data_IF_727960525833
#
_entry.id   IF_727960525833
#
_cell.length_a   1.000
_cell.length_b   1.000
_cell.length_c   1.000
_cell.angle_alpha   90.00
_cell.angle_beta   90.00
_cell.angle_gamma   90.00
#
_symmetry.space_group_name_H-M   'P 1'
#
loop_
_entity.id
_entity.type
_entity.pdbx_description
1 polymer ?
#
# COMPACT_ATOMS: atom_id res chain seq x y z
N UNK A 1 -2.62 -1.47 -6.73
CA UNK A 1 -1.77 -1.79 -7.86
C UNK A 1 -0.75 -0.94 -6.64
N UNK A 2 0.54 -1.36 -6.19
CA UNK A 2 1.43 -0.94 -5.62
C UNK A 2 2.33 -0.12 -5.73
N UNK A 3 2.62 1.32 -5.57
CA UNK A 3 3.19 2.06 -6.49
C UNK A 3 4.89 1.66 -5.87
N UNK A 4 5.62 1.73 -6.06
CA UNK A 4 7.25 1.20 -6.03
C UNK A 4 7.70 2.68 -5.44
N UNK A 5 8.33 2.69 -4.83
CA UNK A 5 8.94 4.33 -4.36
C UNK A 5 10.56 3.92 -4.56
N UNK A 6 11.32 4.54 -5.14
CA UNK A 6 12.88 4.57 -5.57
C UNK A 6 13.97 4.78 -4.26
N UNK A 7 14.59 3.87 -4.05
CA UNK A 7 15.35 3.89 -2.72
C UNK A 7 16.38 5.01 -3.12
N UNK A 8 16.97 5.64 -4.30
CA UNK A 8 17.68 6.92 -4.09
C UNK A 8 16.97 8.13 -3.95
N UNK A 9 15.98 8.19 -3.83
CA UNK A 9 15.30 9.53 -3.22
C UNK A 9 16.21 9.92 -1.68
N UNK A 10 16.63 8.75 -1.52
CA UNK A 10 17.17 9.09 0.07
C UNK A 10 15.80 9.61 1.15
N UNK A 11 14.61 9.09 0.96
CA UNK A 11 13.68 10.29 1.65
C UNK A 11 13.71 9.88 3.01
N UNK A 12 14.10 9.04 3.36
CA UNK A 12 14.63 8.60 4.71
C UNK A 12 15.23 9.53 5.82
N UNK A 13 16.27 10.10 5.34
CA UNK A 13 16.91 11.41 5.13
C UNK A 13 16.39 12.68 5.39
N UNK A 14 15.75 12.64 4.26
CA UNK A 14 14.58 13.94 4.20
C UNK A 14 13.81 14.26 5.33
N UNK A 15 13.01 12.58 5.81
CA UNK A 15 12.37 13.01 6.40
C UNK A 15 12.19 12.94 8.03
N UNK A 16 13.51 12.44 8.53
CA UNK A 16 14.48 12.05 9.70
C UNK A 16 15.06 13.78 9.81
N UNK A 17 15.16 14.74 8.85
CA UNK A 17 15.48 16.57 9.09
C UNK A 17 13.94 16.63 9.80
N UNK A 18 13.08 16.49 9.18
CA UNK A 18 11.89 17.13 10.22
C UNK A 18 11.70 17.29 11.53
N UNK A 19 11.61 17.93 12.23
CA UNK A 19 11.13 18.49 13.77
C UNK A 19 10.35 17.55 14.14
N UNK A 20 9.75 16.75 14.80
CA UNK A 20 8.90 15.87 15.29
C UNK A 20 8.80 14.64 14.80
N UNK A 21 9.94 14.21 13.62
CA UNK A 21 10.25 12.86 13.61
C UNK A 21 11.18 12.42 14.34
N UNK A 22 10.64 11.16 15.02
CA UNK A 22 11.62 10.48 15.88
C UNK A 22 12.29 9.12 15.41
N UNK A 23 11.51 8.39 14.32
CA UNK A 23 12.36 7.73 13.71
C UNK A 23 11.51 7.16 12.83
N UNK A 24 12.33 6.60 11.40
CA UNK A 24 12.01 6.33 10.16
C UNK A 24 12.33 5.43 9.90
N UNK A 25 12.00 4.51 8.82
CA UNK A 25 11.91 2.96 8.63
C UNK A 25 11.48 2.97 7.10
N UNK A 26 12.05 2.42 5.94
CA UNK A 26 11.20 1.53 4.42
C UNK A 26 10.70 0.17 5.08
N UNK A 27 9.52 0.10 3.81
CA UNK A 27 8.99 -1.06 3.78
C UNK A 27 8.45 -1.34 2.25
N UNK A 28 8.46 -2.64 2.70
CA UNK A 28 7.71 -2.59 1.45
C UNK A 28 6.40 -3.56 2.10
N UNK A 29 5.27 -3.24 0.92
CA UNK A 29 4.09 -3.89 1.47
C UNK A 29 3.22 -4.30 0.09
N UNK A 30 2.78 -5.45 0.81
CA UNK A 30 2.51 -6.14 -0.21
C UNK A 30 1.19 -7.33 -0.16
N UNK A 31 -0.07 -8.19 -1.17
CA UNK A 31 -0.76 -9.39 -0.84
C UNK A 31 0.13 -10.55 -0.75
N UNK A 32 -0.24 -11.42 -0.13
CA UNK A 32 -0.14 -12.22 -0.45
C UNK A 32 -0.99 -13.80 -0.35
N UNK A 33 -1.00 -14.81 -0.89
CA UNK A 33 -1.42 -16.14 -0.31
C UNK A 33 -0.62 -17.65 0.06
N UNK A 34 -0.88 -17.19 1.65
CA UNK A 34 0.32 -17.98 2.07
C UNK A 34 -0.83 -19.30 2.68
N UNK A 35 0.04 -20.08 2.63
CA UNK A 35 -0.50 -21.90 2.33
C UNK A 35 0.59 -22.12 3.69
N UNK A 36 0.59 -23.22 4.38
CA UNK A 36 0.57 -24.66 5.43
C UNK A 36 -0.38 -25.52 5.23
N UNK A 37 0.28 -26.42 4.94
CA UNK A 37 -0.55 -28.11 5.03
C UNK A 37 -2.02 -27.90 3.90
N UNK A 38 -3.22 -27.73 3.93
CA UNK A 38 -4.24 -27.88 3.33
C UNK A 38 -5.06 -26.64 3.60
N UNK A 39 -4.30 -25.99 3.94
CA UNK A 39 -4.71 -23.88 4.53
C UNK A 39 -4.45 -23.02 4.08
N UNK A 40 -5.24 -22.23 3.68
CA UNK A 40 -4.58 -21.29 2.72
C UNK A 40 -5.20 -19.66 3.17
N UNK A 41 -4.88 -19.13 3.23
CA UNK A 41 -5.35 -17.15 4.49
C UNK A 41 -4.63 -16.31 3.05
N UNK A 42 -5.21 -15.53 2.78
CA UNK A 42 -4.91 -14.09 2.25
C UNK A 42 -4.08 -12.96 3.65
N UNK A 43 -3.14 -12.85 3.22
CA UNK A 43 -1.74 -12.07 4.10
C UNK A 43 -1.69 -10.51 3.46
N UNK A 44 -1.53 -9.42 4.68
CA UNK A 44 -1.04 -7.96 4.50
C UNK A 44 0.45 -8.92 4.56
N UNK A 45 1.69 -8.45 3.58
CA UNK A 45 3.48 -9.13 4.45
C UNK A 45 3.45 -7.81 4.05
N UNK A 46 4.61 -7.62 5.08
CA UNK A 46 5.11 -6.34 5.62
C UNK A 46 6.65 -6.18 5.23
N UNK A 47 7.55 -6.59 4.48
CA UNK A 47 8.85 -5.97 4.26
C UNK A 47 9.42 -5.28 5.25
N UNK A 48 9.88 -5.76 6.49
CA UNK A 48 10.52 -4.53 7.20
C UNK A 48 12.12 -4.77 7.92
N UNK A 49 13.21 -3.37 7.98
CA UNK A 49 14.37 -3.95 8.50
C UNK A 49 14.21 -4.17 10.35
N UNK A 50 14.38 -5.15 10.55
CA UNK A 50 14.66 -6.11 11.68
C UNK A 50 15.10 -4.78 12.67
N UNK A 51 16.43 -3.75 12.33
CA UNK A 51 16.87 -3.03 12.78
C UNK A 51 16.63 -2.07 13.26
N UNK A 52 15.64 -1.35 12.57
CA UNK A 52 15.08 0.45 12.54
C UNK A 52 13.47 0.00 12.71
N UNK A 53 12.27 -0.87 12.27
CA UNK A 53 11.52 -1.30 12.74
C UNK A 53 10.99 -0.84 14.28
N UNK A 54 11.83 -1.99 15.17
CA UNK A 54 11.59 -1.44 16.99
C UNK A 54 11.71 -0.04 17.48
N UNK A 55 11.95 1.48 16.44
CA UNK A 55 11.96 2.15 16.75
C UNK A 55 11.06 2.76 16.20
N UNK A 56 10.28 2.54 15.32
CA UNK A 56 9.01 2.92 14.46
C UNK A 56 7.74 2.43 15.20
N UNK A 57 7.53 0.66 15.53
CA UNK A 57 6.80 0.14 15.60
C UNK A 57 7.27 -0.76 17.26
N UNK A 58 6.06 -1.50 18.15
CA UNK A 58 6.42 -2.29 18.70
C UNK A 58 5.91 -3.42 18.84
N UNK A 59 5.95 -3.84 17.57
CA UNK A 59 5.95 -5.34 17.09
C UNK A 59 6.68 -6.80 17.42
N UNK A 60 7.65 -6.31 17.86
CA UNK A 60 8.77 -6.94 18.50
C UNK A 60 8.21 -7.24 19.39
N UNK A 61 7.94 -6.48 20.41
CA UNK A 61 7.50 -6.71 22.24
C UNK A 61 6.52 -7.15 21.80
N UNK A 62 5.63 -7.78 20.67
CA UNK A 62 3.95 -7.94 20.99
C UNK A 62 4.23 -9.83 20.92
N UNK A 63 5.30 -10.17 20.28
CA UNK A 63 5.56 -11.88 20.34
C UNK A 63 5.31 -12.22 21.62
N UNK A 64 4.67 -13.42 21.27
CA UNK A 64 3.96 -14.01 22.26
C UNK A 64 4.50 -15.66 22.32
N UNK A 65 4.76 -16.06 20.63
CA UNK A 65 5.16 -17.19 20.74
C UNK A 65 6.63 -17.50 19.63
N UNK A 66 8.29 -17.91 19.87
CA UNK A 66 9.11 -18.06 19.10
C UNK A 66 9.83 -16.78 19.49
N UNK A 67 10.28 -16.14 18.51
CA UNK A 67 11.63 -14.88 18.32
C UNK A 67 10.98 -13.60 17.28
N UNK A 68 11.54 -12.67 17.84
CA UNK A 68 11.24 -11.62 16.26
C UNK A 68 12.58 -11.89 15.42
N UNK A 69 12.37 -11.29 14.03
CA UNK A 69 13.17 -11.86 12.93
C UNK A 69 14.30 -11.02 13.33
N UNK A 70 15.67 -12.15 12.63
CA UNK A 70 16.77 -12.28 12.93
C UNK A 70 17.77 -12.71 11.84
N UNK A 71 17.07 -13.67 10.95
CA UNK A 71 17.81 -14.07 10.20
C UNK A 71 16.23 -13.82 8.46
N UNK A 72 17.35 -14.32 7.43
CA UNK A 72 16.23 -14.05 6.02
C UNK A 72 15.41 -15.19 5.76
N UNK A 73 14.99 -15.17 4.90
CA UNK A 73 13.39 -16.18 4.61
C UNK A 73 12.63 -16.49 6.42
N UNK A 74 12.58 -15.17 7.39
CA UNK A 74 12.07 -15.88 8.47
C UNK A 74 10.42 -14.99 8.11
N UNK A 75 9.26 -15.33 9.14
CA UNK A 75 8.35 -14.66 9.05
C UNK A 75 7.40 -14.40 10.20
N UNK A 76 7.18 -13.89 10.71
CA UNK A 76 6.26 -13.41 12.16
C UNK A 76 4.99 -12.59 11.58
N UNK A 77 3.85 -13.26 12.36
CA UNK A 77 2.83 -13.22 11.94
C UNK A 77 1.69 -13.08 13.03
N UNK A 78 0.22 -12.33 12.95
CA UNK A 78 -0.56 -12.31 14.00
C UNK A 78 -1.00 -13.47 14.52
N UNK A 79 -1.57 -13.91 15.97
CA UNK A 79 -1.82 -15.34 16.45
C UNK A 79 -3.45 -15.86 15.78
N UNK A 80 -4.32 -14.80 15.40
CA UNK A 80 -5.20 -14.99 14.57
C UNK A 80 -5.13 -15.76 13.14
N UNK A 81 -3.93 -15.05 12.15
CA UNK A 81 -3.45 -15.49 11.38
C UNK A 81 -2.72 -16.93 11.36
N UNK A 82 -1.65 -17.47 12.27
CA UNK A 82 -1.23 -18.45 12.93
C UNK A 82 -2.05 -19.76 12.60
N UNK A 83 -3.06 -19.44 13.92
CA UNK A 83 -4.50 -20.15 14.12
C UNK A 83 -5.23 -20.69 12.83
N UNK A 84 -5.40 -19.71 12.01
CA UNK A 84 -6.34 -19.85 10.80
C UNK A 84 -5.16 -21.23 10.13
N UNK A 85 -3.95 -20.59 10.11
CA UNK A 85 -3.01 -21.44 8.88
C UNK A 85 -3.08 -23.03 9.71
N UNK A 86 -3.32 -23.15 11.16
CA UNK A 86 -2.66 -24.23 11.73
C UNK A 86 -1.02 -24.16 11.69
N UNK A 87 -0.44 -23.06 11.80
CA UNK A 87 1.05 -23.37 12.27
C UNK A 87 1.67 -22.39 12.86
N UNK A 88 2.45 -22.81 13.47
CA UNK A 88 3.46 -22.55 14.72
C UNK A 88 4.71 -22.56 14.49
N UNK A 89 5.55 -21.97 15.70
CA UNK A 89 6.94 -21.52 15.33
C UNK A 89 8.28 -22.72 14.98
N UNK A 90 8.55 -22.87 13.86
CA UNK A 90 9.44 -23.89 13.21
C UNK A 90 8.85 -24.45 11.83
N UNK A 91 7.65 -24.16 11.79
CA UNK A 91 6.92 -24.55 10.89
C UNK A 91 6.97 -23.91 9.77
N UNK A 92 7.42 -24.15 8.41
CA UNK A 92 7.48 -23.54 6.92
C UNK A 92 6.38 -23.29 5.99
N UNK A 93 6.22 -21.95 5.72
CA UNK A 93 4.60 -20.75 5.18
C UNK A 93 5.27 -21.00 3.82
N UNK A 94 4.43 -21.39 2.92
CA UNK A 94 5.18 -21.13 1.22
C UNK A 94 4.07 -19.72 1.39
N UNK A 95 4.52 -18.70 0.49
CA UNK A 95 4.09 -17.22 0.14
C UNK A 95 3.91 -17.63 -0.87
N UNK A 96 2.78 -17.07 -1.74
CA UNK A 96 2.44 -16.79 -3.06
C UNK A 96 1.89 -14.98 -3.20
N UNK A 97 2.66 -14.36 -4.45
CA UNK A 97 2.26 -13.16 -4.65
C UNK A 97 2.03 -12.97 -6.27
N UNK A 98 1.91 -11.85 -6.84
CA UNK A 98 1.82 -11.20 -7.95
C UNK A 98 2.95 -9.80 -7.97
N UNK A 99 4.34 -10.13 -8.51
CA UNK A 99 5.10 -9.41 -8.07
C UNK A 99 4.87 -7.77 -8.92
N UNK A 100 5.58 -6.59 -8.69
CA UNK A 100 5.62 -5.35 -9.16
C UNK A 100 5.74 -5.43 -10.67
N UNK A 101 6.29 -6.53 -11.05
CA UNK A 101 6.52 -6.41 -12.48
C UNK A 101 5.79 -7.79 -13.18
N UNK A 102 4.77 -8.12 -12.69
CA UNK A 102 4.03 -8.58 -13.25
C UNK A 102 3.67 -10.20 -12.96
N UNK A 103 5.02 -10.95 -13.04
CA UNK A 103 5.69 -12.00 -12.50
C UNK A 103 4.67 -12.84 -11.12
N UNK A 104 5.11 -14.20 -10.82
CA UNK A 104 4.50 -14.38 -10.06
C UNK A 104 5.49 -14.80 -8.99
N UNK A 105 5.67 -14.59 -7.92
CA UNK A 105 6.48 -14.50 -6.91
C UNK A 105 6.59 -15.77 -5.76
N UNK A 106 7.36 -17.12 -5.46
CA UNK A 106 6.97 -17.84 -4.73
C UNK A 106 8.01 -18.21 -3.33
N UNK A 107 8.04 -18.33 -2.75
CA UNK A 107 8.61 -18.70 -2.22
C UNK A 107 8.36 -19.43 -0.78
N UNK A 108 9.27 -20.03 0.01
CA UNK A 108 8.92 -20.65 1.62
C UNK A 108 9.64 -19.49 2.96
N UNK A 109 8.77 -19.36 3.61
CA UNK A 109 9.06 -18.66 4.90
C UNK A 109 9.32 -19.69 6.18
N UNK A 110 10.32 -19.56 7.03
CA UNK A 110 10.03 -20.53 8.83
C UNK A 110 9.41 -19.02 8.87
N UNK A 111 7.84 -19.72 9.95
CA UNK A 111 7.54 -19.58 10.79
C UNK A 111 8.57 -19.02 12.23
N UNK A 112 9.00 -17.70 12.86
CA UNK A 112 10.11 -18.04 13.56
C UNK A 112 9.03 -17.10 14.64
N UNK A 113 8.07 -16.46 14.95
CA UNK A 113 7.27 -15.83 15.74
C UNK A 113 5.71 -15.52 15.37
N UNK A 114 5.31 -15.18 16.71
CA UNK A 114 3.91 -14.69 16.12
C UNK A 114 3.48 -13.76 17.75
N UNK A 115 2.93 -12.56 17.16
CA UNK A 115 2.54 -11.63 17.78
C UNK A 115 1.28 -12.10 18.05
N UNK A 116 0.65 -10.67 19.07
CA UNK A 116 -0.16 -10.38 19.26
C UNK A 116 -0.61 -9.01 19.84
N UNK A 117 -1.45 -8.55 19.04
CA UNK A 117 -1.48 -6.65 19.21
C UNK A 117 -2.69 -6.11 20.42
N UNK A 118 -3.78 -7.39 20.34
CA UNK A 118 -5.22 -6.56 20.30
C UNK A 118 -6.17 -5.79 19.49
N UNK A 119 -5.43 -6.17 17.86
CA UNK A 119 -6.28 -5.78 17.18
C UNK A 119 -6.44 -6.54 16.04
N UNK A 120 -7.72 -6.59 15.88
CA UNK A 120 -8.41 -7.70 15.01
C UNK A 120 -7.69 -8.18 13.68
N UNK A 121 -7.43 -6.81 12.71
CA UNK A 121 -7.09 -6.77 11.46
C UNK A 121 -5.43 -7.07 11.37
N UNK A 122 -4.66 -6.43 12.38
CA UNK A 122 -3.03 -6.84 12.51
C UNK A 122 -3.11 -8.27 12.96
N UNK A 123 -3.31 -8.40 14.17
CA UNK A 123 -3.65 -9.95 14.62
C UNK A 123 -4.08 -11.10 13.83
N UNK A 124 -5.00 -10.93 12.68
CA UNK A 124 -5.73 -11.95 11.72
C UNK A 124 -5.59 -11.97 10.06
N UNK A 125 -4.38 -11.03 9.81
CA UNK A 125 -4.25 -10.64 8.58
C UNK A 125 -2.80 -10.22 8.27
N UNK A 126 -1.68 -9.43 8.93
CA UNK A 126 -0.50 -8.89 8.93
C UNK A 126 0.21 -10.05 9.28
N UNK A 127 1.66 -10.09 8.57
CA UNK A 127 2.06 -10.98 8.41
C UNK A 127 3.65 -9.89 8.48
N UNK A 128 5.25 -9.74 9.03
CA UNK A 128 6.31 -9.65 8.93
C UNK A 128 7.39 -10.23 8.28
N UNK A 129 7.73 -9.80 7.39
CA UNK A 129 9.36 -10.44 6.88
C UNK A 129 10.40 -10.02 6.71
N UNK A 130 11.65 -9.84 6.34
CA UNK A 130 12.97 -9.32 6.54
C UNK A 130 12.69 -8.22 4.90
N UNK A 131 12.93 -7.33 5.36
CA UNK A 131 12.97 -5.89 3.87
C UNK A 131 13.29 -6.91 2.84
N UNK A 132 15.05 -7.11 2.62
CA UNK A 132 15.65 -8.06 1.61
C UNK A 132 14.69 -8.70 0.49
N UNK A 133 14.08 -10.01 1.54
CA UNK A 133 13.21 -11.26 0.95
C UNK A 133 11.84 -10.67 0.56
N UNK A 134 11.85 -9.78 1.09
CA UNK A 134 9.87 -8.74 0.45
C UNK A 134 10.72 -8.29 -0.94
N UNK A 135 11.41 -7.77 -1.01
CA UNK A 135 11.99 -6.89 -2.19
C UNK A 135 12.50 -8.17 -3.40
N UNK A 136 12.70 -9.25 -2.72
CA UNK A 136 13.64 -10.37 -3.75
C UNK A 136 11.91 -10.88 -4.29
N UNK A 137 10.51 -11.37 -2.61
CA UNK A 137 9.52 -11.75 -3.41
C UNK A 137 8.68 -11.14 -4.08
N UNK A 138 8.37 -9.89 -4.36
CA UNK A 138 7.79 -8.91 -5.02
C UNK A 138 8.18 -8.37 -6.16
N UNK A 139 9.90 -8.21 -6.22
CA UNK A 139 10.54 -8.12 -7.36
C UNK A 139 10.70 -6.34 -7.17
N UNK A 140 10.87 -6.27 -6.04
CA UNK A 140 10.86 -4.44 -5.97
C UNK A 140 12.40 -3.79 -6.19
N UNK A 141 13.30 -5.16 -6.52
CA UNK A 141 14.72 -4.64 -7.11
C UNK A 141 15.85 -3.09 -5.78
N UNK A 142 15.59 -3.28 -4.36
CA UNK A 142 15.85 -2.46 -3.66
C UNK A 142 14.75 -0.76 -3.99
N UNK A 143 13.89 -1.63 -3.86
CA UNK A 143 12.81 -0.72 -3.98
C UNK A 143 12.17 -0.46 -2.70
N UNK A 144 11.01 0.63 -2.01
CA UNK A 144 10.46 -0.14 -1.21
C UNK A 144 9.05 0.56 -1.28
N UNK A 145 7.66 0.37 -1.02
CA UNK A 145 6.56 1.18 -0.98
C UNK A 145 6.19 2.19 -0.18
N UNK A 146 6.74 2.48 0.75
CA UNK A 146 6.63 3.14 1.62
C UNK A 146 7.63 3.00 2.66
N UNK A 147 7.86 4.87 3.60
CA UNK A 147 8.54 4.74 4.77
C UNK A 147 7.72 5.28 5.77
N UNK A 148 7.70 4.55 7.05
CA UNK A 148 6.81 4.40 7.98
C UNK A 148 7.50 5.64 8.89
N UNK A 149 6.95 6.39 9.49
CA UNK A 149 7.75 7.64 10.59
C UNK A 149 7.21 7.81 12.16
N UNK A 150 7.98 6.99 12.82
CA UNK A 150 7.42 8.05 14.02
C UNK A 150 7.55 8.83 14.73
N UNK A 151 6.57 9.41 14.76
CA UNK A 151 6.48 11.29 15.27
C UNK A 151 6.75 10.97 16.94
N UNK A 152 7.67 12.19 17.67
CA UNK A 152 7.49 12.33 19.19
C UNK A 152 6.32 12.23 19.60
N UNK A 153 5.61 13.13 19.24
CA UNK A 153 4.54 13.29 19.94
C UNK A 153 3.13 13.49 19.23
N UNK A 154 2.40 12.54 19.61
CA UNK A 154 0.64 11.86 18.83
C UNK A 154 0.16 13.32 18.64
N UNK A 155 0.13 14.71 19.41
CA UNK A 155 -0.72 15.50 19.68
C UNK A 155 0.31 16.64 18.52
N UNK A 156 0.94 16.34 17.96
CA UNK A 156 1.30 17.21 16.92
C UNK A 156 1.57 16.21 15.44
N UNK A 157 1.10 15.21 15.37
CA UNK A 157 0.70 14.48 14.23
C UNK A 157 -0.09 15.14 13.00
N UNK A 158 -1.04 16.15 13.04
CA UNK A 158 -1.68 16.71 11.83
C UNK A 158 -0.26 17.42 11.75
N UNK A 159 0.53 18.21 12.70
CA UNK A 159 1.47 19.40 12.19
C UNK A 159 2.76 18.79 11.55
N UNK A 160 3.36 17.69 11.82
CA UNK A 160 3.96 16.97 11.25
C UNK A 160 4.28 16.55 9.90
N UNK A 161 3.00 16.04 9.51
CA UNK A 161 2.23 15.56 8.62
C UNK A 161 1.69 16.72 7.64
N UNK A 162 1.58 17.70 7.88
CA UNK A 162 1.10 19.59 7.54
C UNK A 162 2.66 19.33 6.50
N UNK A 163 4.07 19.43 7.25
CA UNK A 163 5.24 19.62 7.33
C UNK A 163 6.06 18.94 6.29
N UNK A 164 5.30 17.61 6.51
CA UNK A 164 5.90 16.80 5.55
C UNK A 164 5.69 16.72 4.17
N UNK A 165 3.80 17.38 3.75
CA UNK A 165 3.49 17.01 2.95
C UNK A 165 4.13 18.68 2.24
N UNK A 166 4.20 19.72 2.81
CA UNK A 166 4.84 20.90 1.99
C UNK A 166 6.62 20.98 1.74
N UNK A 167 6.89 20.09 2.60
CA UNK A 167 8.60 19.94 2.04
C UNK A 167 8.47 18.51 0.71
N UNK A 168 7.20 17.71 1.00
CA UNK A 168 7.55 16.39 -0.40
C UNK A 168 6.58 16.64 -1.46
N UNK A 169 5.88 17.98 -1.42
CA UNK A 169 4.71 18.26 -2.68
C UNK A 169 5.51 17.94 -4.07
N UNK A 170 6.80 18.24 -4.02
CA UNK A 170 7.61 18.19 -5.60
C UNK A 170 7.59 16.72 -5.73
N UNK A 171 7.92 15.94 -4.85
CA UNK A 171 7.76 15.27 -5.06
C UNK A 171 6.81 13.76 -5.19
N UNK A 172 6.35 12.70 -6.29
CA UNK A 172 5.96 12.28 -6.47
C UNK A 172 5.11 11.21 -5.19
N UNK A 173 4.78 11.42 -3.97
CA UNK A 173 5.00 10.51 -2.93
C UNK A 173 3.51 11.27 -2.05
N UNK A 174 2.76 10.07 -1.67
CA UNK A 174 1.36 10.63 -0.65
C UNK A 174 1.64 10.41 0.71
N UNK A 175 1.59 11.71 1.70
CA UNK A 175 2.15 11.68 3.17
C UNK A 175 0.45 11.35 3.81
N UNK A 176 1.15 10.33 4.23
CA UNK A 176 -0.36 9.26 5.18
C UNK A 176 -0.33 9.32 6.25
N UNK A 177 -1.63 10.28 7.25
CA UNK A 177 -1.31 9.77 8.81
C UNK A 177 -1.36 8.47 8.97
N UNK A 178 -1.15 7.67 10.05
CA UNK A 178 -2.23 6.59 10.48
C UNK A 178 -3.47 6.60 10.80
N UNK A 179 -4.06 7.65 11.61
CA UNK A 179 -5.57 7.21 11.60
C UNK A 179 -6.32 7.12 10.16
N UNK A 180 -5.62 7.17 9.34
CA UNK A 180 -6.31 7.26 7.15
C UNK A 180 -6.20 5.75 7.25
N UNK A 181 -4.99 4.73 7.27
CA UNK A 181 -5.05 3.90 6.94
C UNK A 181 -5.63 2.50 7.47
N UNK A 182 -6.14 2.59 8.82
CA UNK A 182 -6.85 1.92 9.54
C UNK A 182 -8.30 2.06 9.10
N UNK A 183 -8.41 2.90 8.32
CA UNK A 183 -9.99 3.46 8.16
C UNK A 183 -9.60 4.05 7.25
N UNK A 184 -10.15 3.38 5.46
CA UNK A 184 -10.24 3.72 4.22
C UNK A 184 -11.47 4.64 4.86
N UNK A 185 -11.68 6.57 4.27
CA UNK A 185 -12.87 7.18 4.11
C UNK A 185 -13.79 6.77 3.90
N UNK A 186 -15.07 6.11 4.71
CA UNK A 186 -16.32 6.08 3.78
C UNK A 186 -16.51 6.36 2.43
N UNK A 187 -16.75 5.39 1.80
CA UNK A 187 -17.44 5.31 0.38
C UNK A 187 -17.84 7.12 0.44
N UNK A 188 -17.80 8.08 -0.58
CA UNK A 188 -18.17 9.54 -0.82
C UNK A 188 -19.63 8.71 -1.26
N UNK A 189 -20.54 9.15 -0.59
CA UNK A 189 -22.25 8.75 -1.20
C UNK A 189 -22.52 9.14 -2.96
N UNK A 190 -22.31 8.25 -3.70
CA UNK A 190 -22.32 8.75 -4.90
C UNK A 190 -23.10 9.82 -4.83
N UNK A 191 -22.88 11.60 -5.22
CA UNK A 191 -23.65 12.68 -5.11
C UNK A 191 -24.15 12.26 -6.48
N UNK A 192 -25.56 11.53 -6.49
CA UNK A 192 -26.29 11.79 -7.66
C UNK A 192 -26.54 13.02 -8.01
N UNK A 193 -25.85 13.56 -8.97
CA UNK A 193 -25.97 14.84 -9.34
C UNK A 193 -27.32 14.63 -10.41
N UNK A 194 -28.70 14.77 -9.48
CA UNK A 194 -29.44 15.99 -10.10
C UNK A 194 -29.39 16.90 -10.65
N UNK A 195 -29.06 16.60 -11.60
CA UNK A 195 -28.84 17.54 -12.72
C UNK A 195 -29.69 17.39 -13.82
N UNK A 196 -30.21 17.84 -14.57
CA UNK A 196 -31.22 17.41 -15.40
C UNK A 196 -30.54 17.37 -16.88
N UNK A 197 -29.91 15.92 -17.12
CA UNK A 197 -29.19 15.63 -18.52
C UNK A 197 -30.00 15.76 -19.64
N UNK A 198 -29.90 16.42 -20.74
CA UNK A 198 -30.26 16.88 -22.24
C UNK A 198 -29.10 15.47 -22.35
N UNK A 199 -29.96 14.16 -22.61
CA UNK A 199 -29.32 13.43 -23.17
C UNK A 199 -29.40 13.57 -25.38
N UNK A 200 -28.70 13.68 -25.49
CA UNK A 200 -28.28 13.61 -26.90
C UNK A 200 -27.23 12.33 -27.23
N UNK A 201 -28.46 10.92 -27.52
CA UNK A 201 -27.66 10.06 -27.97
C UNK A 201 -27.30 10.02 -29.66
N UNK A 202 -26.04 9.49 -30.06
CA UNK A 202 -25.98 9.41 -31.23
C UNK A 202 -25.76 8.00 -31.30
N UNK A 203 -27.23 7.42 -31.38
CA UNK A 203 -27.09 6.03 -31.74
C UNK A 203 -26.74 5.74 -33.20
N UNK A 204 -25.61 4.75 -33.13
CA UNK A 204 -25.27 4.04 -34.63
C UNK A 204 -25.89 3.08 -35.16
N UNK A 205 -26.96 3.26 -35.76
CA UNK A 205 -27.67 2.33 -36.33
C UNK A 205 -26.88 1.81 -37.77
N UNK A 206 -26.66 0.84 -37.90
CA UNK A 206 -26.67 -0.35 -39.64
C UNK A 206 -27.98 -0.34 -40.12
N UNK A 207 -28.00 0.06 -41.35
CA UNK A 207 -28.35 -0.50 -42.38
C UNK A 207 -28.71 0.25 -43.37
N UNK A 208 -28.48 0.07 -45.04
CA UNK A 208 -28.98 0.24 -45.64
C UNK A 208 -28.69 1.70 -46.97
N UNK A 209 -27.92 1.25 -48.12
CA UNK A 209 -28.05 1.84 -49.44
C UNK A 209 -28.42 3.28 -49.22
N UNK A 210 -27.29 4.35 -49.86
CA UNK A 210 -27.71 4.72 -51.07
C UNK A 210 -27.04 5.68 -51.18
N UNK A 211 -26.17 6.24 -51.91
CA UNK A 211 -25.43 7.24 -52.72
C UNK A 211 -26.47 8.82 -52.95
N UNK A 212 -25.44 9.61 -52.72
CA UNK A 212 -25.22 11.11 -53.61
C UNK A 212 -24.63 12.36 -52.81
N UNK A 213 -24.16 12.95 -53.44
CA UNK A 213 -23.23 13.91 -52.68
C UNK A 213 -22.97 15.41 -52.93
N UNK A 214 -23.96 16.04 -52.22
CA UNK A 214 -23.57 17.74 -52.40
C UNK A 214 -24.01 18.35 -50.82
N UNK A 215 -23.34 19.59 -50.36
CA UNK A 215 -23.61 20.74 -49.74
C UNK A 215 -22.58 20.37 -48.58
N UNK A 216 -21.63 20.98 -48.59
CA UNK A 216 -20.41 21.64 -47.85
C UNK A 216 -21.41 23.44 -47.60
N UNK A 217 -21.21 23.36 -46.09
CA UNK A 217 -21.43 24.93 -45.34
C UNK A 217 -21.27 24.87 -43.99
N UNK A 218 -20.72 25.85 -42.90
CA UNK A 218 -21.11 26.42 -42.15
C UNK A 218 -20.21 25.59 -40.61
N UNK A 219 -18.81 25.58 -40.99
CA UNK A 219 -17.98 25.87 -39.78
C UNK A 219 -17.82 27.20 -39.44
N UNK A 220 -18.68 28.24 -39.11
CA UNK A 220 -17.88 29.63 -38.24
C UNK A 220 -18.54 30.42 -37.55
N UNK A 221 -17.62 30.82 -36.08
CA UNK A 221 -17.68 31.10 -35.65
C UNK A 221 -18.78 31.94 -34.95
N UNK A 222 -18.56 32.09 -33.37
CA UNK A 222 -18.61 32.72 -32.46
C UNK A 222 -17.72 32.74 -31.23
N UNK A 223 -16.42 32.84 -30.96
CA UNK A 223 -16.05 34.72 -30.66
C UNK A 223 -16.04 34.37 -29.25
N UNK A 224 -14.92 34.40 -27.57
CA UNK A 224 -14.49 35.01 -26.59
C UNK A 224 -14.65 36.54 -27.05
N UNK A 225 -15.29 36.84 -25.38
CA UNK A 225 -14.69 37.66 -24.62
C UNK A 225 -15.49 38.33 -23.74
N UNK A 226 -14.81 38.49 -22.75
CA UNK A 226 -15.40 39.20 -21.39
C UNK A 226 -14.70 39.66 -20.43
N UNK A 227 -13.94 40.75 -20.65
CA UNK A 227 -13.85 41.55 -19.01
C UNK A 227 -14.35 43.11 -18.91
N UNK A 228 -14.50 43.44 -17.76
CA UNK A 228 -15.02 44.42 -17.02
C UNK A 228 -15.28 44.00 -15.86
#
# INVERSE_FOLDING_TARGET
MNIAVAEHWNLAEEMSSVTGVAATTPRVTGNALASHADQSRALQVMGVDSTTEPQVTRLDRSIIHGRYLEGDNEIVMGVDAASALSTSPGDELVLVVQAADGSIGADRFEVVGVFETGIKRIDGFVAQMPLASAQTLYAFEGRFTEIAARVEDSDQLEAVVGSLRNQLQERNVEVLGWLVEILPPAPRPFAASTAPAVTCSTQSMHSSISMQPEHWAACRRTKFHGSC
#
